data_IF_913966405963
#
_entry.id   IF_913966405963
#
_cell.length_a   1.000
_cell.length_b   1.000
_cell.length_c   1.000
_cell.angle_alpha   90.00
_cell.angle_beta   90.00
_cell.angle_gamma   90.00
#
_symmetry.space_group_name_H-M   'P 1'
#
loop_
_entity.id
_entity.type
_entity.pdbx_description
1 polymer ?
#
# COMPACT_ATOMS: atom_id res chain seq x y z
N UNK A 1 4.94 64.48 -16.28
CA UNK A 1 5.27 62.61 -16.92
C UNK A 1 5.21 62.37 -15.60
N UNK A 2 4.03 61.89 -15.24
CA UNK A 2 4.08 61.05 -14.24
C UNK A 2 4.81 59.54 -14.34
N UNK A 3 5.22 59.11 -13.34
CA UNK A 3 5.95 57.87 -13.13
C UNK A 3 4.56 57.53 -12.39
N UNK A 4 4.21 56.64 -12.70
CA UNK A 4 3.54 55.71 -11.89
C UNK A 4 4.34 54.84 -10.91
N UNK A 5 2.97 55.08 -9.53
CA UNK A 5 2.98 54.13 -8.60
C UNK A 5 2.83 52.83 -9.09
N UNK A 6 3.90 51.88 -8.53
CA UNK A 6 3.96 50.46 -9.24
C UNK A 6 2.63 50.30 -7.71
N UNK A 7 1.33 49.23 -8.45
CA UNK A 7 0.98 48.74 -7.49
C UNK A 7 1.40 47.42 -7.07
N UNK A 8 1.64 48.36 -5.39
CA UNK A 8 2.03 47.26 -4.50
C UNK A 8 0.69 45.94 -4.37
N UNK A 9 1.70 44.73 -4.77
CA UNK A 9 1.17 43.58 -4.60
C UNK A 9 1.14 43.27 -2.98
N UNK A 10 -0.58 42.96 -3.04
CA UNK A 10 -0.57 42.56 -1.99
C UNK A 10 -0.74 41.35 -1.42
N UNK A 11 0.04 41.21 -0.54
CA UNK A 11 0.76 39.82 -0.23
C UNK A 11 -0.77 39.22 -0.14
N UNK A 12 -1.66 39.51 -0.09
CA UNK A 12 -3.25 38.25 0.10
C UNK A 12 -3.43 37.29 -1.04
N UNK A 13 -2.46 37.84 -2.74
CA UNK A 13 -2.78 37.19 -3.67
C UNK A 13 -1.62 36.20 -4.48
N UNK A 14 -0.72 35.07 -3.41
CA UNK A 14 0.27 34.34 -2.84
C UNK A 14 -0.54 33.27 -2.46
N UNK A 15 -2.02 32.82 -2.92
CA UNK A 15 -2.49 31.20 -2.21
C UNK A 15 -1.00 30.56 -2.49
N UNK A 16 -0.26 29.58 -1.62
CA UNK A 16 0.86 29.34 -1.70
C UNK A 16 0.37 27.84 -1.34
N UNK A 17 1.09 26.81 -2.10
CA UNK A 17 1.89 25.41 -2.11
C UNK A 17 2.36 25.72 -0.40
N UNK A 18 1.93 24.96 0.42
CA UNK A 18 2.34 24.79 1.84
C UNK A 18 2.77 23.37 1.78
N UNK A 19 4.09 23.16 2.30
CA UNK A 19 4.49 21.27 2.49
C UNK A 19 4.92 21.14 3.93
N UNK A 20 4.38 20.38 4.61
CA UNK A 20 4.82 19.55 6.14
C UNK A 20 6.02 18.44 5.42
N UNK A 21 6.96 18.51 6.01
CA UNK A 21 7.82 17.62 6.18
C UNK A 21 8.39 17.07 7.18
N UNK A 22 8.41 15.69 7.16
CA UNK A 22 9.19 14.88 8.19
C UNK A 22 9.99 13.53 7.63
N UNK A 23 10.19 12.72 8.39
CA UNK A 23 10.93 11.45 8.36
C UNK A 23 12.47 12.37 8.27
N UNK A 24 13.03 13.31 9.11
CA UNK A 24 14.29 14.10 9.36
C UNK A 24 14.21 15.13 8.47
N UNK A 25 12.93 15.27 7.62
CA UNK A 25 12.69 17.20 6.84
C UNK A 25 13.18 16.23 5.56
N UNK A 26 13.64 15.31 4.81
CA UNK A 26 13.56 14.83 3.68
C UNK A 26 12.27 14.43 2.89
N UNK A 27 11.01 14.09 3.45
CA UNK A 27 10.21 13.64 2.90
C UNK A 27 8.70 14.15 3.13
N UNK A 28 7.94 15.25 1.75
CA UNK A 28 6.73 15.92 2.04
C UNK A 28 5.68 15.00 2.54
N UNK A 29 5.35 15.40 3.87
CA UNK A 29 3.89 14.24 4.86
C UNK A 29 2.74 15.34 4.15
N UNK A 30 2.66 16.43 3.43
CA UNK A 30 1.45 17.11 3.53
C UNK A 30 1.85 18.25 2.41
N UNK A 31 0.89 18.14 2.02
CA UNK A 31 0.77 19.21 0.73
C UNK A 31 -0.51 19.94 0.69
N UNK A 32 -0.70 21.49 1.28
CA UNK A 32 -1.95 22.23 0.82
C UNK A 32 -1.56 23.02 0.26
N UNK A 33 -2.91 23.20 -0.73
CA UNK A 33 -2.88 24.28 -1.56
C UNK A 33 -4.25 25.31 -1.20
N UNK A 34 -3.30 26.64 -1.28
CA UNK A 34 -4.72 27.93 -1.32
C UNK A 34 -4.56 28.04 0.61
N UNK A 35 -3.41 28.18 1.09
CA UNK A 35 -3.24 28.40 2.56
C UNK A 35 -1.81 28.80 2.98
N UNK A 36 -1.43 29.59 3.95
CA UNK A 36 -0.30 29.72 4.50
C UNK A 36 0.22 29.24 5.81
N UNK A 37 1.52 29.01 5.45
CA UNK A 37 1.96 27.92 6.36
C UNK A 37 1.67 27.71 8.23
N UNK A 38 1.28 28.57 8.92
CA UNK A 38 0.45 29.20 9.93
C UNK A 38 -0.96 29.07 10.04
N UNK A 39 -1.92 28.42 9.06
CA UNK A 39 -2.59 27.74 8.96
C UNK A 39 -3.27 26.50 8.96
N UNK A 40 -2.23 25.50 8.51
CA UNK A 40 -1.93 24.51 8.23
C UNK A 40 -1.23 23.37 9.22
N UNK A 41 -2.31 22.07 9.73
CA UNK A 41 -1.61 21.04 10.67
C UNK A 41 -1.75 20.10 10.22
N UNK A 42 -1.15 19.06 10.30
CA UNK A 42 -1.15 17.99 10.16
C UNK A 42 -0.29 16.69 10.52
N UNK A 43 -1.12 15.56 11.09
CA UNK A 43 -0.12 14.38 11.57
C UNK A 43 -0.96 13.47 11.13
N UNK A 44 -0.16 11.75 11.07
CA UNK A 44 -0.22 10.47 11.21
C UNK A 44 0.12 10.00 11.95
N UNK A 45 0.97 10.72 12.91
CA UNK A 45 2.11 10.52 13.87
C UNK A 45 3.00 9.38 13.27
N UNK A 46 3.33 9.41 12.42
CA UNK A 46 4.60 8.95 11.84
C UNK A 46 5.57 9.18 12.54
N UNK A 47 5.50 10.38 12.52
CA UNK A 47 6.63 11.20 12.86
C UNK A 47 6.38 12.69 13.86
N UNK A 48 7.15 14.12 14.12
CA UNK A 48 7.47 14.68 15.27
C UNK A 48 6.86 16.08 14.44
N UNK A 49 6.66 16.44 13.63
CA UNK A 49 6.47 17.63 12.55
C UNK A 49 5.09 18.23 11.71
N UNK A 50 4.46 18.43 12.91
CA UNK A 50 2.81 18.26 12.55
C UNK A 50 2.28 19.64 12.73
N UNK A 51 2.38 20.76 13.46
CA UNK A 51 1.44 21.57 13.52
C UNK A 51 0.59 22.22 14.50
N UNK A 52 0.09 20.56 15.28
CA UNK A 52 -0.45 20.05 16.04
C UNK A 52 0.39 20.27 17.65
N UNK A 53 -0.38 20.52 18.91
CA UNK A 53 0.54 20.39 20.14
C UNK A 53 -0.64 18.99 20.54
N UNK A 54 0.44 17.88 20.77
CA UNK A 54 0.08 16.18 21.05
C UNK A 54 0.97 16.11 22.25
N UNK A 55 0.92 15.03 23.03
CA UNK A 55 1.72 14.45 24.06
C UNK A 55 2.10 12.93 22.93
N UNK A 56 3.79 13.09 22.87
CA UNK A 56 4.09 11.82 22.83
C UNK A 56 4.01 10.71 23.01
N UNK A 57 3.62 10.68 24.59
CA UNK A 57 3.03 9.36 24.98
C UNK A 57 2.38 8.72 24.97
N UNK A 58 1.19 9.40 24.44
CA UNK A 58 0.11 8.60 23.52
C UNK A 58 -0.03 8.38 22.15
N UNK A 59 1.32 8.53 21.30
CA UNK A 59 1.37 7.71 20.36
C UNK A 59 1.62 6.41 20.22
N UNK A 60 1.08 5.32 19.81
CA UNK A 60 0.85 4.06 19.13
C UNK A 60 0.38 3.17 18.28
N UNK A 61 1.49 2.11 18.36
CA UNK A 61 1.57 1.07 17.08
C UNK A 61 -0.15 0.23 17.37
N UNK A 62 -0.65 -0.09 18.20
CA UNK A 62 -1.56 -0.73 18.58
C UNK A 62 -3.02 -1.21 17.47
N UNK A 63 -2.78 0.18 16.02
CA UNK A 63 -3.94 0.47 15.60
C UNK A 63 -3.24 1.56 15.10
N UNK A 64 -3.74 1.58 13.41
CA UNK A 64 -3.23 2.67 12.33
C UNK A 64 -4.42 2.71 11.54
N UNK A 65 -5.07 3.53 10.64
CA UNK A 65 -5.34 4.00 9.56
C UNK A 65 -4.81 3.72 8.42
N UNK A 66 -3.65 4.61 8.46
CA UNK A 66 -2.57 4.82 7.47
C UNK A 66 -1.50 4.68 8.19
N UNK A 67 -0.09 4.64 8.09
CA UNK A 67 1.01 4.47 8.54
C UNK A 67 1.17 3.39 8.96
N UNK A 68 1.85 3.17 10.37
CA UNK A 68 2.05 2.56 11.17
C UNK A 68 1.58 3.12 12.50
N UNK A 69 1.33 3.66 12.92
CA UNK A 69 1.01 4.58 14.08
C UNK A 69 -0.37 5.26 13.93
N UNK A 70 -0.88 5.50 15.53
CA UNK A 70 -1.69 6.23 15.42
C UNK A 70 -1.81 7.01 17.03
N UNK A 71 -3.13 7.71 17.55
CA UNK A 71 -2.94 8.63 18.47
C UNK A 71 -4.11 7.49 19.53
N UNK A 72 -4.17 7.75 20.73
CA UNK A 72 -4.77 7.54 21.81
C UNK A 72 -4.81 8.54 22.51
N UNK A 73 -6.05 9.17 21.86
CA UNK A 73 -6.55 10.56 22.80
C UNK A 73 -7.15 10.13 24.05
N UNK A 74 -6.98 10.73 25.07
CA UNK A 74 -7.27 10.11 26.28
C UNK A 74 -8.35 11.54 26.98
N UNK A 75 -7.41 12.77 27.89
CA UNK A 75 -7.69 13.53 28.59
C UNK A 75 -7.23 15.00 28.16
N UNK A 76 -5.83 15.01 27.65
CA UNK A 76 -5.21 15.95 27.43
C UNK A 76 -5.76 16.43 25.73
N UNK A 77 -6.37 17.46 25.27
CA UNK A 77 -6.76 17.76 23.65
C UNK A 77 -5.63 17.69 23.29
N UNK A 78 -5.85 17.26 21.92
CA UNK A 78 -4.89 17.76 20.60
C UNK A 78 -5.04 19.37 20.17
N UNK A 79 -4.03 20.01 20.17
CA UNK A 79 -4.65 21.70 19.80
C UNK A 79 -3.62 22.65 19.08
N UNK A 80 -4.47 23.03 18.26
CA UNK A 80 -3.59 23.80 17.34
C UNK A 80 -3.66 25.63 17.63
N UNK A 81 -3.16 26.23 17.45
CA UNK A 81 -3.85 28.08 17.64
C UNK A 81 -4.25 28.54 15.96
N UNK A 82 -5.31 29.01 16.07
CA UNK A 82 -6.31 29.10 14.89
C UNK A 82 -6.80 31.19 14.80
N UNK A 83 -6.60 31.29 13.71
CA UNK A 83 -7.53 32.76 13.27
C UNK A 83 -8.86 32.53 13.49
N UNK A 84 -8.85 33.60 14.68
CA UNK A 84 -10.73 33.33 15.28
C UNK A 84 -11.78 33.84 14.00
N UNK A 85 -10.95 34.60 12.70
CA UNK A 85 -11.62 35.37 11.59
C UNK A 85 -11.88 34.11 10.12
N UNK A 86 -11.26 33.22 10.11
CA UNK A 86 -10.92 32.63 9.44
C UNK A 86 -11.63 30.97 9.82
N UNK A 87 -12.45 30.29 8.86
CA UNK A 87 -13.12 29.24 8.77
C UNK A 87 -12.20 27.90 8.17
N UNK A 88 -11.94 26.62 8.98
CA UNK A 88 -11.33 25.72 8.92
C UNK A 88 -11.58 24.61 8.80
N UNK A 89 -11.42 23.65 8.13
CA UNK A 89 -11.75 21.98 8.00
C UNK A 89 -10.31 21.51 8.83
N UNK A 90 -11.26 20.41 9.92
CA UNK A 90 -10.80 19.55 11.03
C UNK A 90 -11.18 18.07 10.15
N UNK A 91 -10.36 17.98 9.79
CA UNK A 91 -11.15 16.03 9.26
C UNK A 91 -9.91 14.96 10.01
N UNK A 92 -10.32 14.04 10.11
CA UNK A 92 -9.64 12.76 10.71
C UNK A 92 -9.90 11.47 10.63
N UNK A 93 -9.52 10.30 10.98
CA UNK A 93 -10.00 8.79 11.35
C UNK A 93 -10.03 8.63 12.74
N UNK A 94 -11.48 7.79 13.01
CA UNK A 94 -11.38 7.29 14.22
C UNK A 94 -11.70 6.05 14.40
N UNK A 95 -11.35 5.39 15.56
CA UNK A 95 -11.92 4.04 15.97
C UNK A 95 -13.46 4.42 16.15
N UNK A 96 -14.26 5.63 16.61
CA UNK A 96 -15.43 5.86 17.55
C UNK A 96 -16.20 5.96 16.56
N UNK A 97 -17.54 5.83 16.76
CA UNK A 97 -18.59 5.52 16.19
C UNK A 97 -19.60 7.02 16.18
N UNK A 98 -18.69 7.65 16.93
CA UNK A 98 -19.19 9.13 17.03
C UNK A 98 -17.75 10.34 17.11
N UNK A 99 -18.21 11.29 16.43
CA UNK A 99 -17.30 12.50 16.35
C UNK A 99 -16.32 13.16 17.45
N UNK A 100 -15.50 13.37 17.66
CA UNK A 100 -15.04 13.98 18.59
C UNK A 100 -15.03 15.70 18.60
N UNK A 101 -15.64 16.13 20.10
CA UNK A 101 -15.60 17.06 20.05
C UNK A 101 -14.22 17.88 19.40
N UNK A 102 -14.88 18.88 18.66
CA UNK A 102 -13.78 19.89 17.95
C UNK A 102 -14.43 21.33 18.72
N UNK A 103 -13.67 22.60 19.13
CA UNK A 103 -14.10 23.35 19.54
C UNK A 103 -14.21 24.38 18.45
N UNK A 104 -15.36 25.07 18.75
CA UNK A 104 -15.99 25.71 17.28
C UNK A 104 -16.69 24.93 16.12
N UNK A 105 -16.81 24.22 16.71
CA UNK A 105 -17.67 23.65 14.91
C UNK A 105 -18.79 23.86 14.74
N UNK A 106 -19.22 24.68 13.42
CA UNK A 106 -19.85 25.05 13.40
C UNK A 106 -21.18 24.16 13.03
N UNK A 107 -22.13 23.59 12.93
CA UNK A 107 -23.22 23.10 12.92
C UNK A 107 -23.20 21.43 13.05
N UNK A 108 -22.98 20.31 12.63
CA UNK A 108 -22.79 19.00 12.86
C UNK A 108 -21.44 18.42 12.19
N UNK A 109 -20.69 17.86 12.78
CA UNK A 109 -19.60 16.73 11.80
C UNK A 109 -20.21 16.08 10.60
N UNK A 110 -19.84 16.25 9.67
CA UNK A 110 -19.86 15.43 8.42
C UNK A 110 -19.56 13.59 8.42
N UNK A 111 -20.26 12.57 8.56
CA UNK A 111 -19.45 11.76 8.84
C UNK A 111 -19.21 11.07 6.96
N UNK A 112 -17.94 10.14 6.92
CA UNK A 112 -17.68 9.84 5.41
C UNK A 112 -18.88 8.50 5.15
N UNK A 113 -19.06 7.92 4.07
CA UNK A 113 -19.82 7.06 3.73
C UNK A 113 -19.71 6.04 4.46
N UNK A 114 -18.26 5.68 4.81
CA UNK A 114 -17.88 4.14 5.11
C UNK A 114 -17.19 3.94 6.53
N UNK A 115 -17.62 2.87 7.31
CA UNK A 115 -16.18 2.68 7.98
C UNK A 115 -15.57 1.34 7.63
N UNK A 116 -14.46 1.56 7.54
CA UNK A 116 -13.21 0.53 6.98
C UNK A 116 -12.20 0.10 8.37
N UNK A 117 -12.10 -0.80 8.71
CA UNK A 117 -11.26 -1.63 9.97
C UNK A 117 -11.81 -1.06 11.17
N UNK A 118 -12.88 -0.69 11.45
CA UNK A 118 -13.38 0.08 12.50
C UNK A 118 -13.51 1.79 12.66
N UNK A 119 -12.15 1.96 11.55
CA UNK A 119 -12.25 3.47 11.23
C UNK A 119 -13.23 3.76 10.66
N UNK A 120 -13.44 5.35 10.91
CA UNK A 120 -14.80 6.30 10.56
C UNK A 120 -13.51 7.53 10.29
N UNK A 121 -14.47 7.86 9.05
CA UNK A 121 -13.48 9.32 8.89
C UNK A 121 -15.09 10.59 9.23
N UNK A 122 -14.07 11.75 9.86
CA UNK A 122 -14.73 12.75 10.34
C UNK A 122 -14.45 14.00 9.80
N UNK A 123 -15.23 15.44 9.05
CA UNK A 123 -14.71 15.93 8.92
C UNK A 123 -15.90 17.66 9.94
N UNK A 124 -15.33 18.85 10.09
CA UNK A 124 -15.90 19.87 10.59
C UNK A 124 -15.37 21.00 9.94
N UNK A 125 -16.24 22.23 10.07
CA UNK A 125 -16.05 22.91 9.82
C UNK A 125 -16.35 24.04 11.14
N UNK A 126 -14.69 24.66 10.95
CA UNK A 126 -15.14 25.14 12.52
C UNK A 126 -14.37 26.52 12.00
N UNK A 127 -15.27 27.46 13.01
CA UNK A 127 -15.12 28.87 13.07
C UNK A 127 -14.70 29.60 14.65
N UNK A 128 -14.61 31.06 14.53
CA UNK A 128 -14.78 31.63 15.86
C UNK A 128 -14.19 31.49 16.91
N UNK A 129 -12.67 30.02 16.70
CA UNK A 129 -12.01 29.89 18.15
C UNK A 129 -10.43 30.82 17.34
N UNK A 130 -10.15 30.97 18.64
CA UNK A 130 -8.53 31.59 18.31
C UNK A 130 -7.49 30.17 18.73
N UNK A 131 -8.13 28.84 19.27
CA UNK A 131 -7.37 27.75 19.37
C UNK A 131 -8.73 26.33 18.97
N UNK A 132 -8.13 25.31 18.00
CA UNK A 132 -8.73 24.22 17.70
C UNK A 132 -8.40 22.86 18.46
N UNK A 133 -9.66 22.48 19.57
CA UNK A 133 -9.31 21.57 20.50
C UNK A 133 -10.07 20.57 20.43
N UNK A 134 -9.18 19.59 20.52
CA UNK A 134 -9.81 18.24 20.08
C UNK A 134 -9.57 17.11 21.26
N UNK A 135 -10.94 17.04 22.08
CA UNK A 135 -11.74 16.80 23.16
C UNK A 135 -12.44 15.39 23.04
N UNK A 136 -11.99 14.74 24.12
CA UNK A 136 -12.84 12.90 24.21
C UNK A 136 -11.58 11.96 24.32
N UNK A 137 -12.17 11.21 24.09
CA UNK A 137 -11.47 9.96 24.38
C UNK A 137 -11.34 8.49 23.09
N UNK A 138 -10.45 7.98 22.67
CA UNK A 138 -10.48 6.95 21.35
C UNK A 138 -9.52 7.10 20.82
N UNK A 139 -9.16 6.46 20.00
CA UNK A 139 -8.04 6.41 18.39
C UNK A 139 -8.38 7.51 17.69
N UNK A 140 -7.88 8.37 17.34
CA UNK A 140 -7.67 9.35 15.92
C UNK A 140 -6.32 9.16 15.42
N UNK A 141 -6.48 9.10 13.60
CA UNK A 141 -5.45 9.16 12.96
C UNK A 141 -5.41 10.10 11.82
N UNK A 142 -4.98 10.25 10.85
CA UNK A 142 -4.33 11.10 9.97
C UNK A 142 -5.57 12.77 10.38
N UNK A 143 -4.87 13.19 11.01
CA UNK A 143 -5.64 14.59 11.40
C UNK A 143 -4.81 15.65 10.65
N UNK A 144 -5.82 16.57 10.12
CA UNK A 144 -5.60 18.00 9.76
C UNK A 144 -6.33 18.89 9.97
N UNK A 145 -5.72 20.09 9.64
CA UNK A 145 -6.51 21.45 10.35
C UNK A 145 -5.95 22.24 8.82
N UNK A 146 -7.07 22.63 8.40
CA UNK A 146 -6.85 23.93 6.60
C UNK A 146 -8.13 24.48 6.71
N UNK A 147 -7.41 25.65 6.00
CA UNK A 147 -8.79 26.30 5.68
C UNK A 147 -9.78 26.13 5.09
N UNK A 148 -10.71 26.66 5.31
CA UNK A 148 -12.16 26.03 4.04
C UNK A 148 -12.05 26.18 2.66
N UNK A 149 -11.48 26.75 2.00
CA UNK A 149 -11.18 26.87 0.69
C UNK A 149 -9.79 26.57 0.27
N UNK A 150 -9.27 26.09 1.50
CA UNK A 150 -7.59 24.85 1.11
C UNK A 150 -8.10 23.05 0.33
N UNK A 151 -6.81 23.46 -0.14
CA UNK A 151 -7.21 21.59 -0.53
C UNK A 151 -5.88 20.78 -0.03
N UNK A 152 -6.22 19.81 1.24
CA UNK A 152 -4.95 18.97 1.39
C UNK A 152 -4.65 18.35 0.89
N UNK A 153 -3.25 17.27 0.47
CA UNK A 153 -2.96 15.91 0.39
C UNK A 153 -1.85 15.46 1.59
N UNK A 154 -2.07 14.32 2.26
CA UNK A 154 -1.23 13.61 3.34
C UNK A 154 -0.84 12.37 2.51
N UNK A 155 0.68 12.06 3.37
CA UNK A 155 1.72 10.95 2.73
C UNK A 155 2.00 10.36 3.79
N UNK A 156 2.04 8.62 4.22
CA UNK A 156 2.68 8.24 4.44
C UNK A 156 4.03 7.41 4.32
N UNK A 157 4.92 6.98 4.73
CA UNK A 157 6.55 6.57 4.05
C UNK A 157 6.94 5.26 4.81
N UNK A 158 6.82 4.16 4.16
CA UNK A 158 8.47 3.32 4.86
C UNK A 158 9.56 4.07 3.86
N UNK A 159 10.63 4.60 5.27
CA UNK A 159 11.66 5.02 4.35
C UNK A 159 12.49 3.71 3.61
N UNK A 160 13.36 4.95 2.52
CA UNK A 160 13.99 4.09 1.32
C UNK A 160 13.44 3.31 0.03
N UNK A 161 11.68 2.46 0.77
CA UNK A 161 10.70 1.99 -0.50
C UNK A 161 9.58 3.25 -0.90
N UNK A 162 9.33 3.56 0.14
CA UNK A 162 8.42 4.83 -0.71
C UNK A 162 6.92 5.20 0.13
N UNK A 163 5.70 5.96 -0.88
CA UNK A 163 4.71 6.23 0.34
C UNK A 163 4.09 5.44 0.46
N UNK A 164 3.40 4.87 1.54
CA UNK A 164 2.08 3.38 2.05
C UNK A 164 1.35 4.20 1.85
N UNK A 165 0.93 4.99 2.23
CA UNK A 165 -0.84 5.80 1.83
C UNK A 165 -0.36 7.20 1.08
N UNK A 166 -1.90 7.45 0.40
CA UNK A 166 -1.47 9.08 -0.05
C UNK A 166 -3.51 9.18 0.37
N UNK A 167 -3.40 10.27 0.90
CA UNK A 167 -4.91 10.70 1.22
C UNK A 167 -5.17 12.02 0.74
N UNK A 168 -5.76 12.26 -0.23
CA UNK A 168 -6.43 13.14 -1.23
C UNK A 168 -7.41 14.34 -0.06
N UNK A 169 -7.57 15.33 -1.06
CA UNK A 169 -8.06 16.46 -0.07
C UNK A 169 -9.44 16.21 0.13
N UNK A 170 -10.65 15.15 -0.16
CA UNK A 170 -11.60 14.08 0.13
C UNK A 170 -11.25 13.38 1.22
N UNK A 171 -10.37 12.98 2.53
CA UNK A 171 -9.79 12.12 3.04
C UNK A 171 -9.98 10.54 2.62
N UNK A 172 -10.27 10.46 1.31
CA UNK A 172 -10.31 9.39 0.66
C UNK A 172 -8.41 8.86 0.40
N UNK A 173 -8.20 7.40 1.28
CA UNK A 173 -6.35 7.40 1.03
C UNK A 173 -6.82 6.22 -0.01
N UNK A 174 -5.56 6.22 -0.55
CA UNK A 174 -5.49 5.46 -1.20
C UNK A 174 -3.96 4.19 -0.48
N UNK A 175 -3.88 3.25 -0.13
CA UNK A 175 -2.61 2.78 -0.05
C UNK A 175 -1.55 1.81 -1.09
N UNK A 176 -0.48 1.68 -1.05
CA UNK A 176 0.33 1.44 -1.59
C UNK A 176 1.23 0.00 -0.69
N UNK A 177 1.28 -1.39 -1.25
CA UNK A 177 1.79 -2.51 -0.27
C UNK A 177 3.38 -2.87 -1.32
N UNK A 178 4.12 -3.22 -0.65
CA UNK A 178 5.75 -3.30 -1.35
C UNK A 178 5.55 -5.05 -1.09
N UNK A 179 6.54 -5.59 -1.58
CA UNK A 179 7.05 -6.55 -1.17
C UNK A 179 8.95 -6.53 -0.47
N UNK A 180 9.30 -7.39 -0.06
CA UNK A 180 10.76 -7.34 0.93
C UNK A 180 11.51 -6.77 0.10
N UNK A 181 11.60 -6.59 -1.30
CA UNK A 181 12.60 -6.33 -2.42
C UNK A 181 12.30 -4.78 -2.60
N UNK A 182 11.09 -3.79 -1.72
CA UNK A 182 10.91 -2.50 -1.53
C UNK A 182 9.97 -2.80 -2.97
N UNK A 183 9.53 -3.45 -3.97
CA UNK A 183 8.54 -3.32 -5.21
C UNK A 183 7.26 -3.41 -4.99
N UNK A 184 6.61 -2.13 -5.63
CA UNK A 184 5.15 -2.30 -5.52
C UNK A 184 4.46 -3.27 -5.67
N UNK A 185 3.20 -3.97 -4.54
CA UNK A 185 2.96 -5.56 -5.60
C UNK A 185 1.48 -5.24 -5.29
N UNK A 186 0.57 -4.54 -4.57
CA UNK A 186 -0.40 -3.80 -4.73
C UNK A 186 -0.85 -2.41 -4.29
N UNK A 187 -2.02 -1.45 -5.09
CA UNK A 187 -2.32 -0.96 -4.40
C UNK A 187 -3.81 -0.82 -4.17
N UNK A 188 -4.52 -0.87 -2.95
CA UNK A 188 -5.87 -0.50 -2.45
C UNK A 188 -6.45 1.02 -2.64
N UNK A 189 -7.83 0.53 -2.49
CA UNK A 189 -8.54 1.98 -2.28
C UNK A 189 -8.81 1.89 -0.91
N UNK A 190 -9.90 3.37 -0.37
CA UNK A 190 -10.26 3.59 0.50
C UNK A 190 -10.57 2.37 1.51
N UNK A 191 -11.24 1.45 1.12
CA UNK A 191 -12.10 0.48 1.71
C UNK A 191 -11.32 -0.95 1.74
N UNK A 192 -9.99 -0.86 1.68
CA UNK A 192 -9.49 -1.76 1.28
C UNK A 192 -9.19 -2.50 0.26
N UNK A 193 -10.04 -2.38 -0.94
CA UNK A 193 -10.36 -3.57 -1.65
C UNK A 193 -8.88 -3.26 -2.73
N UNK A 194 -8.41 -4.35 -3.29
CA UNK A 194 -7.58 -4.14 -3.74
C UNK A 194 -8.16 -3.66 -5.98
N UNK A 195 -7.41 -2.67 -5.77
CA UNK A 195 -8.08 -2.14 -7.85
C UNK A 195 -6.46 -2.62 -8.26
N UNK A 196 -5.49 -2.60 -7.77
CA UNK A 196 -4.06 -3.36 -8.99
C UNK A 196 -3.12 -4.03 -7.93
N UNK A 197 -2.99 -5.08 -8.86
CA UNK A 197 -1.96 -6.00 -7.88
C UNK A 197 -0.89 -6.30 -9.36
N UNK A 198 0.52 -6.21 -8.87
CA UNK A 198 1.77 -6.98 -9.61
C UNK A 198 2.37 -8.25 -9.20
N UNK A 199 2.40 -8.70 -10.13
CA UNK A 199 3.32 -10.21 -9.52
C UNK A 199 4.65 -9.71 -10.52
N UNK A 200 5.72 -9.80 -10.11
CA UNK A 200 7.35 -10.16 -10.83
C UNK A 200 7.94 -11.29 -10.44
N UNK A 201 8.06 -11.82 -11.86
CA UNK A 201 8.39 -13.18 -11.53
C UNK A 201 9.99 -12.49 -12.13
N UNK A 202 10.63 -13.73 -11.44
CA UNK A 202 12.34 -13.56 -11.62
C UNK A 202 12.43 -14.75 -12.69
N UNK A 203 13.23 -14.50 -13.85
CA UNK A 203 13.88 -14.98 -14.69
C UNK A 203 15.43 -15.95 -13.86
N UNK A 204 15.21 -17.01 -13.41
CA UNK A 204 16.41 -17.85 -12.63
C UNK A 204 17.65 -17.48 -13.92
N UNK A 205 18.03 -16.48 -13.27
CA UNK A 205 19.56 -16.67 -13.53
C UNK A 205 20.21 -18.41 -13.78
N UNK A 206 20.53 -18.68 -15.08
CA UNK A 206 20.85 -19.73 -15.12
C UNK A 206 22.61 -20.08 -14.96
N UNK A 207 22.62 -20.25 -13.06
CA UNK A 207 23.71 -20.35 -12.63
C UNK A 207 24.42 -21.64 -12.63
N UNK A 208 24.46 -22.46 -14.51
CA UNK A 208 25.21 -23.59 -14.50
C UNK A 208 24.50 -25.05 -13.80
N UNK A 209 24.09 -24.64 -12.98
CA UNK A 209 23.11 -26.09 -11.65
C UNK A 209 21.77 -26.18 -11.89
N UNK A 210 21.42 -27.66 -12.79
CA UNK A 210 19.94 -27.56 -12.95
C UNK A 210 19.68 -28.34 -11.41
N UNK A 211 19.16 -27.95 -10.62
CA UNK A 211 18.96 -28.63 -9.40
C UNK A 211 17.34 -29.68 -9.47
N UNK A 212 16.94 -29.67 -10.67
CA UNK A 212 15.65 -30.98 -10.74
C UNK A 212 16.27 -30.92 -12.41
N UNK A 213 15.21 -32.13 -12.81
CA UNK A 213 15.19 -32.27 -14.10
C UNK A 213 14.59 -31.25 -14.88
N UNK A 214 14.87 -30.97 -16.30
CA UNK A 214 14.05 -29.85 -17.57
C UNK A 214 14.31 -30.61 -18.18
N UNK A 215 12.70 -30.77 -18.96
CA UNK A 215 11.92 -31.21 -20.25
C UNK A 215 12.73 -29.90 -21.53
N UNK A 216 13.05 -30.04 -22.01
CA UNK A 216 13.87 -29.12 -23.08
C UNK A 216 13.01 -29.85 -24.43
N UNK A 217 12.59 -31.28 -24.59
CA UNK A 217 11.72 -31.19 -26.09
C UNK A 217 10.65 -32.41 -25.51
N UNK A 218 9.42 -31.85 -25.71
CA UNK A 218 8.15 -32.50 -25.78
C UNK A 218 7.24 -32.67 -27.15
N UNK A 219 7.33 -33.64 -27.96
CA UNK A 219 6.79 -33.87 -29.40
C UNK A 219 5.74 -34.99 -29.16
N UNK A 220 4.84 -34.95 -29.77
CA UNK A 220 3.64 -36.02 -30.03
C UNK A 220 3.79 -36.68 -31.54
N UNK A 221 4.30 -37.96 -31.90
CA UNK A 221 4.19 -38.19 -32.98
C UNK A 221 3.35 -39.34 -33.38
N UNK A 222 2.51 -39.79 -34.24
CA UNK A 222 1.91 -41.10 -34.55
C UNK A 222 1.87 -42.21 -33.49
N UNK A 223 1.27 -41.39 -32.23
CA UNK A 223 1.16 -42.33 -30.79
C UNK A 223 1.52 -42.05 -29.78
N UNK A 224 3.19 -41.46 -30.39
CA UNK A 224 4.17 -41.34 -29.35
C UNK A 224 4.61 -40.24 -28.50
N UNK A 225 5.15 -39.91 -27.84
CA UNK A 225 5.72 -38.65 -27.16
C UNK A 225 6.91 -39.32 -27.01
N UNK A 226 7.73 -38.32 -27.54
CA UNK A 226 9.37 -37.82 -28.21
C UNK A 226 9.48 -36.73 -26.85
N UNK A 227 10.55 -37.26 -25.90
CA UNK A 227 10.67 -36.61 -24.73
C UNK A 227 12.37 -36.42 -24.85
N UNK A 228 12.83 -35.36 -23.95
CA UNK A 228 13.91 -34.73 -24.27
C UNK A 228 14.13 -33.96 -22.80
N UNK A 229 15.26 -34.23 -22.12
CA UNK A 229 15.48 -33.93 -20.88
C UNK A 229 16.75 -33.41 -20.72
N UNK A 230 17.07 -32.61 -19.83
CA UNK A 230 18.38 -32.53 -19.02
C UNK A 230 18.37 -33.14 -17.60
N UNK A 231 19.31 -34.08 -17.21
CA UNK A 231 19.06 -34.64 -16.04
C UNK A 231 19.88 -33.69 -15.15
N UNK A 232 19.88 -33.69 -14.23
CA UNK A 232 20.73 -33.14 -13.17
C UNK A 232 21.74 -33.91 -12.97
N UNK A 233 23.08 -33.13 -12.94
CA UNK A 233 24.61 -33.37 -13.13
C UNK A 233 24.98 -34.36 -11.72
N UNK A 234 25.51 -35.41 -12.11
CA UNK A 234 25.66 -36.59 -11.42
C UNK A 234 24.39 -37.64 -11.19
N UNK A 235 23.32 -37.46 -12.02
CA UNK A 235 22.20 -38.47 -11.19
C UNK A 235 22.51 -39.77 -12.58
N UNK A 236 22.44 -40.63 -11.65
CA UNK A 236 23.05 -42.31 -12.72
C UNK A 236 21.80 -42.96 -12.92
N UNK A 237 20.10 -42.32 -12.47
CA UNK A 237 18.86 -42.98 -13.02
C UNK A 237 17.49 -41.89 -12.81
N UNK A 238 16.74 -42.17 -13.63
CA UNK A 238 15.85 -41.25 -13.66
C UNK A 238 14.92 -41.98 -14.13
N UNK A 239 13.35 -41.48 -13.42
CA UNK A 239 11.53 -41.92 -13.59
C UNK A 239 11.46 -41.13 -14.40
N UNK A 240 10.90 -41.56 -15.39
CA UNK A 240 9.64 -40.82 -16.24
C UNK A 240 8.10 -41.39 -15.90
N UNK A 241 7.30 -40.32 -15.45
CA UNK A 241 6.29 -40.71 -15.09
C UNK A 241 4.62 -39.75 -15.78
N UNK A 242 3.48 -40.68 -16.26
CA UNK A 242 2.88 -39.76 -17.00
C UNK A 242 1.50 -40.13 -16.63
N UNK A 243 0.48 -39.47 -16.66
CA UNK A 243 -1.27 -38.82 -15.94
C UNK A 243 -1.51 -38.99 -16.97
N UNK A 244 -2.55 -39.81 -17.40
CA UNK A 244 -4.03 -39.74 -18.06
C UNK A 244 -4.97 -38.54 -17.58
N UNK A 245 -5.14 -37.23 -17.82
CA UNK A 245 -5.95 -36.31 -17.01
C UNK A 245 -7.67 -36.33 -17.71
N UNK A 246 -7.67 -36.81 -18.80
CA UNK A 246 -9.04 -37.03 -19.79
C UNK A 246 -9.26 -38.03 -18.65
N UNK A 247 -9.32 -39.21 -19.07
CA UNK A 247 -9.42 -40.57 -18.54
C UNK A 247 -9.93 -40.35 -16.80
N UNK A 248 -9.27 -39.46 -15.92
CA UNK A 248 -9.29 -39.31 -14.33
C UNK A 248 -8.57 -40.40 -13.61
N UNK A 249 -7.96 -41.06 -14.57
CA UNK A 249 -6.65 -41.86 -13.80
C UNK A 249 -5.77 -41.69 -12.83
N UNK A 250 -6.06 -42.00 -11.50
CA UNK A 250 -4.85 -41.57 -10.20
C UNK A 250 -3.58 -42.37 -10.36
N UNK A 251 -3.42 -43.20 -11.34
CA UNK A 251 -1.79 -44.43 -11.32
C UNK A 251 -0.91 -44.03 -12.03
N UNK A 252 0.34 -43.42 -11.79
CA UNK A 252 1.39 -43.01 -12.36
C UNK A 252 2.43 -44.16 -12.96
N UNK A 253 2.41 -44.72 -13.98
CA UNK A 253 2.84 -45.20 -15.04
C UNK A 253 4.70 -44.76 -15.29
N UNK A 254 5.46 -45.91 -13.99
CA UNK A 254 7.01 -45.43 -13.90
C UNK A 254 7.89 -45.96 -15.22
N UNK A 255 8.83 -45.33 -16.20
CA UNK A 255 9.26 -46.29 -16.99
C UNK A 255 11.07 -45.96 -15.99
N UNK A 256 11.72 -46.89 -15.85
CA UNK A 256 13.02 -47.13 -15.20
C UNK A 256 13.98 -47.31 -16.57
N UNK A 257 14.92 -46.50 -16.66
CA UNK A 257 16.03 -46.33 -17.61
C UNK A 257 16.68 -45.55 -16.89
N UNK A 258 18.15 -45.51 -17.67
CA UNK A 258 19.29 -44.61 -16.93
C UNK A 258 19.12 -43.13 -17.61
N UNK A 259 19.57 -42.23 -17.10
CA UNK A 259 19.11 -40.56 -17.42
C UNK A 259 19.56 -40.04 -18.75
N UNK A 260 19.58 -41.06 -19.32
CA UNK A 260 19.36 -40.58 -21.13
C UNK A 260 18.45 -40.01 -21.68
N UNK A 261 18.81 -39.17 -23.00
CA UNK A 261 17.78 -38.09 -23.42
C UNK A 261 18.33 -38.52 -24.86
N UNK A 262 17.66 -38.72 -26.06
CA UNK A 262 15.79 -38.95 -25.75
C UNK A 262 14.86 -40.02 -25.26
N UNK A 263 14.08 -39.47 -24.91
CA UNK A 263 12.94 -40.98 -24.26
C UNK A 263 11.62 -41.09 -25.02
N UNK A 264 10.96 -42.73 -25.78
CA UNK A 264 9.89 -42.45 -26.32
C UNK A 264 9.02 -43.36 -25.43
N UNK A 265 7.93 -42.66 -25.29
CA UNK A 265 6.57 -43.22 -24.77
C UNK A 265 5.66 -43.53 -25.67
N UNK A 266 5.12 -44.65 -25.71
CA UNK A 266 4.07 -44.89 -26.18
C UNK A 266 2.61 -44.30 -25.51
N UNK A 267 1.51 -43.43 -26.56
CA UNK A 267 0.64 -42.57 -25.66
C UNK A 267 -0.36 -43.88 -25.53
N UNK A 268 -0.83 -44.27 -24.27
CA UNK A 268 -1.99 -45.36 -24.02
C UNK A 268 -3.00 -45.68 -25.05
N UNK A 269 -3.95 -44.00 -24.89
CA UNK A 269 -5.08 -43.77 -25.97
C UNK A 269 -5.05 -41.96 -26.42
N UNK A 270 -4.76 -42.28 -27.73
CA UNK A 270 -4.88 -41.20 -28.70
C UNK A 270 -5.71 -40.48 -28.38
N UNK A 271 -5.72 -38.82 -28.68
CA UNK A 271 -6.61 -37.40 -27.91
C UNK A 271 -6.81 -37.19 -26.59
N UNK A 272 -6.65 -37.97 -25.45
CA UNK A 272 -5.75 -37.85 -24.56
C UNK A 272 -5.28 -36.98 -23.96
N UNK A 273 -5.68 -36.03 -22.99
CA UNK A 273 -4.54 -35.32 -22.17
C UNK A 273 -3.91 -35.80 -21.41
N UNK A 274 -2.02 -35.58 -21.73
CA UNK A 274 -1.22 -36.12 -20.45
C UNK A 274 -0.71 -35.06 -19.96
N UNK A 275 0.19 -35.58 -18.14
CA UNK A 275 0.31 -34.75 -17.41
C UNK A 275 1.93 -35.49 -17.19
N UNK A 276 2.96 -35.51 -17.74
CA UNK A 276 4.53 -35.85 -17.69
C UNK A 276 5.33 -35.05 -16.72
N UNK A 277 6.15 -36.25 -16.06
CA UNK A 277 7.02 -35.76 -15.00
C UNK A 277 8.50 -36.85 -14.80
N UNK A 278 9.98 -35.97 -14.95
CA UNK A 278 11.00 -36.82 -14.56
C UNK A 278 11.47 -36.48 -13.71
N UNK A 279 11.93 -37.72 -12.60
CA UNK A 279 12.33 -37.52 -11.79
C UNK A 279 13.75 -38.15 -11.08
N UNK A 280 14.47 -37.49 -10.74
CA UNK A 280 16.14 -38.44 -10.51
C UNK A 280 15.85 -39.41 -9.43
N UNK A 281 16.55 -40.80 -9.31
CA UNK A 281 15.77 -41.63 -8.19
C UNK A 281 17.13 -41.50 -7.24
N UNK A 282 18.56 -41.57 -8.22
CA UNK A 282 19.26 -41.54 -7.17
C UNK A 282 21.08 -40.03 -7.75
N UNK A 283 20.84 -39.77 -7.25
CA UNK A 283 22.07 -38.96 -7.42
C UNK A 283 23.80 -39.19 -6.76
N UNK A 284 24.50 -39.72 -7.18
CA UNK A 284 25.84 -40.60 -7.30
C UNK A 284 27.03 -39.10 -6.86
#
# INVERSE_FOLDING_TARGET
MSIGIGEGISIADLAQLVKGYDYKHQLPVSETKNAVAGEVAYTSFEGNDSGWNYTLGSVTTSTAFTGKKSYLLNSVPLSKNANHEETFKVTYWTKNAAPFAVSGTVGAALKGETTVDGWTFYDHTVSGVSVIAISGSGYIDELRAYPDDAQMTTFTYDPLIGATTISGANGSPVFYNYDQSGRLTVIKDQNRNTTKAFVYNYRPVNSGFITEPTITTLKVTNGKIDLAFESVPGSSSCQIQYLDVTAGATVRTTLNSACGSPQQITVPVSGHLYRLWVINTVMV
#
